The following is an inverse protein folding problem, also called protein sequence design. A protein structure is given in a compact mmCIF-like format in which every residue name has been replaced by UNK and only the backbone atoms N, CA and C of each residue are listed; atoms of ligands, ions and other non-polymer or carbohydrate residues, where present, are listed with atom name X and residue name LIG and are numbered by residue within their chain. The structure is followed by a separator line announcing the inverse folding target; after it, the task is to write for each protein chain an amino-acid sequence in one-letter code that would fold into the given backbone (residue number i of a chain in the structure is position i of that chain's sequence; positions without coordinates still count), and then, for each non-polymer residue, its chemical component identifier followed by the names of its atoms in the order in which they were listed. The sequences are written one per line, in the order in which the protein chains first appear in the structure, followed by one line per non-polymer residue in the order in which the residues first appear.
data_IF_214276844844
#
_entry.id   IF_214276844844
#
_cell.length_a   1.000
_cell.length_b   1.000
_cell.length_c   1.000
_cell.angle_alpha   90.00
_cell.angle_beta   90.00
_cell.angle_gamma   90.00
#
_symmetry.space_group_name_H-M   'P 1'
#
loop_
_entity.id
_entity.type
_entity.pdbx_description
1 polymer ?
#
# COMPACT_ATOMS: atom_id res chain seq x y z
N UNK A 1 18.34 -12.66 2.54
CA UNK A 1 17.26 -12.03 2.21
C UNK A 1 16.29 -13.14 1.64
N UNK A 2 16.98 -13.58 0.30
CA UNK A 2 16.43 -15.14 0.04
C UNK A 2 16.12 -15.95 0.70
N UNK A 3 17.76 -16.30 0.81
CA UNK A 3 18.24 -17.61 1.22
C UNK A 3 16.98 -17.73 2.53
N UNK A 4 16.67 -16.69 3.35
CA UNK A 4 15.77 -16.52 4.93
C UNK A 4 14.60 -16.65 4.29
N UNK A 5 14.25 -16.04 3.28
CA UNK A 5 13.00 -16.22 3.33
C UNK A 5 12.23 -17.79 2.35
N UNK A 6 13.07 -18.55 1.94
CA UNK A 6 12.90 -19.82 1.57
C UNK A 6 12.81 -20.93 2.99
N UNK A 7 12.80 -20.17 4.22
CA UNK A 7 12.66 -21.24 5.55
C UNK A 7 11.49 -21.38 6.18
N UNK A 8 10.31 -20.26 5.47
CA UNK A 8 9.24 -20.53 5.86
C UNK A 8 7.95 -20.27 5.21
N UNK A 9 7.24 -20.78 5.47
CA UNK A 9 5.66 -20.85 4.52
C UNK A 9 5.39 -19.03 4.72
N UNK A 10 5.82 -18.26 5.73
CA UNK A 10 5.32 -17.03 5.95
C UNK A 10 6.76 -16.21 6.27
N UNK A 11 6.95 -15.70 5.40
CA UNK A 11 8.44 -15.29 5.66
C UNK A 11 8.71 -13.50 6.16
N UNK A 12 8.86 -13.01 7.62
CA UNK A 12 8.52 -11.71 8.08
C UNK A 12 9.89 -11.56 7.77
N UNK A 13 10.89 -10.80 6.81
CA UNK A 13 11.65 -9.90 6.90
C UNK A 13 12.13 -9.17 7.49
N UNK A 14 12.87 -8.70 8.34
CA UNK A 14 12.97 -7.54 9.22
C UNK A 14 14.27 -6.97 8.24
N UNK A 15 14.15 -6.48 7.27
CA UNK A 15 15.29 -6.04 6.96
C UNK A 15 14.95 -4.21 6.63
N UNK A 16 16.03 -3.63 6.60
CA UNK A 16 15.39 -2.26 6.28
C UNK A 16 15.52 -2.05 4.90
N UNK A 17 14.86 -1.12 4.58
CA UNK A 17 14.92 -0.19 3.26
C UNK A 17 16.00 0.30 2.51
N UNK A 18 16.26 0.13 1.01
CA UNK A 18 17.49 0.50 0.26
C UNK A 18 16.88 1.30 -0.96
N UNK A 19 17.85 2.73 -0.91
CA UNK A 19 17.38 3.28 -1.86
C UNK A 19 18.35 3.42 -2.95
N UNK A 20 18.73 3.08 -3.90
CA UNK A 20 19.91 3.16 -5.40
C UNK A 20 20.31 4.49 -5.76
N UNK A 21 20.12 4.51 -7.37
CA UNK A 21 20.47 5.72 -7.42
C UNK A 21 19.59 6.55 -8.55
N UNK A 22 18.05 7.02 -7.61
CA UNK A 22 17.01 7.15 -7.69
C UNK A 22 16.42 8.28 -6.91
N UNK A 23 15.85 9.39 -7.87
CA UNK A 23 15.12 10.31 -7.12
C UNK A 23 13.83 10.34 -7.34
N UNK A 24 13.17 10.69 -6.62
CA UNK A 24 11.48 11.45 -7.24
C UNK A 24 11.19 12.85 -7.74
N UNK A 25 10.76 12.75 -8.86
CA UNK A 25 10.53 13.90 -9.88
C UNK A 25 9.40 14.55 -9.75
N UNK A 26 8.48 15.41 -10.12
CA UNK A 26 7.23 15.61 -11.24
C UNK A 26 8.01 15.09 -12.66
N UNK A 27 7.04 14.04 -13.35
CA UNK A 27 7.40 13.95 -14.74
C UNK A 27 6.70 14.60 -16.10
N UNK A 28 5.38 14.39 -15.41
CA UNK A 28 4.67 15.27 -16.18
C UNK A 28 3.19 16.06 -15.75
N UNK A 29 2.30 16.79 -15.75
CA UNK A 29 1.43 17.24 -15.04
C UNK A 29 0.11 16.39 -15.31
N UNK A 30 0.22 15.46 -16.02
CA UNK A 30 -0.97 14.35 -16.14
C UNK A 30 -0.42 13.17 -15.41
N UNK A 31 0.61 12.46 -15.06
CA UNK A 31 1.35 11.37 -14.60
C UNK A 31 1.78 11.95 -13.26
N UNK A 32 1.50 12.84 -12.93
CA UNK A 32 2.30 13.48 -12.03
C UNK A 32 3.99 12.88 -10.88
N UNK A 33 3.99 12.21 -9.75
CA UNK A 33 5.31 11.97 -9.71
C UNK A 33 5.73 10.82 -10.18
N UNK A 34 7.32 10.51 -10.53
CA UNK A 34 7.87 9.59 -10.92
C UNK A 34 8.89 8.99 -10.22
N UNK A 35 9.68 7.99 -10.38
CA UNK A 35 10.82 7.51 -9.85
C UNK A 35 12.09 7.72 -11.00
N UNK A 36 13.18 8.12 -11.24
CA UNK A 36 14.03 9.00 -12.24
C UNK A 36 15.30 8.15 -11.64
N UNK A 37 16.31 7.54 -12.80
CA UNK A 37 17.47 7.22 -12.46
C UNK A 37 19.06 8.67 -12.31
N UNK A 38 19.09 8.78 -11.23
CA UNK A 38 19.97 9.64 -11.02
C UNK A 38 21.97 9.58 -12.29
N UNK A 39 21.91 8.28 -12.43
CA UNK A 39 23.29 7.80 -12.79
C UNK A 39 23.30 6.48 -13.48
N UNK A 40 24.06 6.10 -14.63
CA UNK A 40 23.78 5.71 -15.11
C UNK A 40 23.94 3.85 -14.37
N UNK A 41 22.86 2.90 -14.84
CA UNK A 41 22.88 1.79 -13.98
C UNK A 41 23.18 0.58 -14.82
N UNK A 42 23.62 -0.54 -14.41
CA UNK A 42 23.81 -1.94 -15.12
C UNK A 42 22.27 -2.81 -14.75
N UNK A 43 22.22 -3.53 -15.93
CA UNK A 43 21.41 -4.61 -15.86
C UNK A 43 21.24 -5.53 -14.65
N UNK A 44 20.03 -5.97 -14.07
CA UNK A 44 20.10 -6.46 -12.24
C UNK A 44 20.74 -5.51 -11.45
N UNK A 45 20.96 -4.36 -11.75
CA UNK A 45 21.38 -3.37 -9.72
C UNK A 45 20.18 -3.22 -9.32
N UNK A 46 19.97 -3.53 -8.05
CA UNK A 46 18.97 -3.14 -7.24
C UNK A 46 18.72 -1.40 -7.25
N UNK A 47 18.01 -1.00 -7.76
CA UNK A 47 17.55 0.37 -7.45
C UNK A 47 16.54 0.62 -6.40
N UNK A 48 15.50 0.00 -5.76
CA UNK A 48 15.31 0.69 -4.12
C UNK A 48 14.23 -0.93 -4.06
N UNK A 49 14.59 -1.23 -2.86
CA UNK A 49 14.02 -2.53 -2.24
C UNK A 49 12.86 -1.51 -0.88
N UNK A 50 11.90 -1.60 -0.17
CA UNK A 50 10.99 -1.11 0.87
C UNK A 50 10.70 -2.42 1.49
N UNK A 51 10.22 -2.19 3.01
CA UNK A 51 9.86 -2.92 3.52
C UNK A 51 8.51 -3.14 3.48
N UNK A 52 7.38 -3.92 3.60
CA UNK A 52 5.99 -3.65 3.21
C UNK A 52 5.38 -3.52 4.98
N UNK A 53 4.90 -2.57 4.31
CA UNK A 53 4.37 -1.55 6.03
C UNK A 53 3.30 -2.78 6.51
N UNK A 54 2.54 -3.86 6.08
CA UNK A 54 1.87 -4.94 6.70
C UNK A 54 1.88 -6.27 5.46
N UNK A 55 2.03 -7.35 6.23
CA UNK A 55 1.96 -8.55 5.42
C UNK A 55 0.89 -9.45 6.24
N UNK A 56 0.22 -10.34 5.51
CA UNK A 56 -0.98 -10.81 5.75
C UNK A 56 -0.73 -12.08 4.76
N UNK A 57 -0.63 -13.39 5.54
CA UNK A 57 -0.45 -14.25 4.55
C UNK A 57 -2.02 -15.20 4.67
N UNK A 58 -2.28 -15.65 4.07
CA UNK A 58 -3.72 -16.77 3.29
C UNK A 58 -3.73 -17.43 4.75
N UNK A 59 -2.63 -18.54 5.42
CA UNK A 59 -2.72 -19.22 6.74
C UNK A 59 -3.37 -18.62 7.90
N UNK A 60 -3.12 -16.75 8.03
CA UNK A 60 -3.19 -15.99 9.16
C UNK A 60 -4.94 -15.69 8.91
N UNK A 61 -5.43 -15.62 7.77
CA UNK A 61 -6.32 -15.19 7.36
C UNK A 61 -8.13 -15.90 8.45
N UNK A 62 -8.09 -15.13 8.97
CA UNK A 62 -9.83 -15.37 10.07
C UNK A 62 -11.05 -14.55 9.39
N UNK A 63 -12.16 -15.04 9.83
CA UNK A 63 -13.26 -14.36 9.49
C UNK A 63 -13.38 -13.12 9.42
N UNK A 64 -12.92 -12.00 9.15
CA UNK A 64 -12.49 -10.64 9.44
C UNK A 64 -13.69 -10.23 7.84
N UNK A 65 -14.98 -10.02 8.08
CA UNK A 65 -15.38 -8.95 7.11
C UNK A 65 -15.37 -7.54 7.27
N UNK A 66 -14.80 -6.80 6.48
CA UNK A 66 -14.75 -5.20 6.32
C UNK A 66 -15.94 -4.57 5.06
N UNK A 67 -16.72 -4.34 5.75
CA UNK A 67 -17.89 -3.65 5.45
C UNK A 67 -18.31 -2.46 5.13
N UNK A 68 -18.53 -1.78 3.90
CA UNK A 68 -18.12 -0.85 3.50
C UNK A 68 -19.95 0.19 2.51
N UNK A 69 -20.43 0.22 3.39
CA UNK A 69 -21.90 0.38 3.11
C UNK A 69 -22.02 1.80 2.00
N UNK A 70 -20.98 2.72 1.70
CA UNK A 70 -20.51 3.47 0.61
C UNK A 70 -20.60 2.83 -0.44
N UNK A 71 -19.64 2.30 -0.43
CA UNK A 71 -19.13 1.29 -2.10
C UNK A 71 -20.10 0.36 -1.96
N UNK A 72 -20.84 0.00 -1.08
CA UNK A 72 -21.72 -1.32 -1.14
C UNK A 72 -20.95 -2.58 -1.65
N UNK A 73 -19.32 -2.55 -1.52
CA UNK A 73 -18.31 -3.57 -1.14
C UNK A 73 -17.67 -4.06 0.18
N UNK A 74 -17.54 -5.69 0.44
CA UNK A 74 -16.84 -6.30 1.61
C UNK A 74 -16.25 -7.14 1.14
N UNK A 75 -14.61 -6.31 1.50
CA UNK A 75 -13.69 -7.07 1.90
C UNK A 75 -13.86 -8.31 2.88
N UNK A 76 -13.07 -9.47 2.05
CA UNK A 76 -13.29 -10.80 2.90
C UNK A 76 -11.69 -11.05 2.74
N UNK A 77 -10.97 -12.16 3.50
CA UNK A 77 -9.78 -13.07 3.89
C UNK A 77 -9.11 -12.28 4.07
N UNK A 78 -7.93 -12.14 3.47
CA UNK A 78 -6.51 -11.46 3.38
C UNK A 78 -6.58 -10.36 2.86
N UNK A 79 -7.35 -9.58 2.86
CA UNK A 79 -7.11 -7.82 2.44
C UNK A 79 -8.06 -7.39 3.64
N UNK A 80 -9.23 -8.14 4.18
CA UNK A 80 -10.16 -7.84 5.71
C UNK A 80 -9.09 -7.67 6.70
N UNK A 81 -7.82 -8.62 6.95
CA UNK A 81 -6.84 -9.12 8.55
C UNK A 81 -5.79 -8.24 8.02
N UNK A 82 -5.17 -8.08 6.39
CA UNK A 82 -4.45 -6.45 6.19
C UNK A 82 -5.17 -5.38 6.76
N UNK A 83 -6.14 -5.07 6.53
CA UNK A 83 -6.42 -3.49 6.88
C UNK A 83 -6.51 -3.45 8.00
N UNK A 84 -7.58 -4.34 8.85
CA UNK A 84 -6.78 -4.60 10.55
C UNK A 84 -6.04 -4.69 11.25
N UNK A 85 -4.77 -4.92 11.00
CA UNK A 85 -3.40 -5.23 11.16
C UNK A 85 -3.04 -3.91 10.81
N UNK A 86 -3.09 -3.47 9.92
CA UNK A 86 -2.39 -1.74 9.83
C UNK A 86 -3.51 -0.54 10.26
N UNK A 87 -4.90 -0.89 10.90
CA UNK A 87 -5.42 0.20 11.33
C UNK A 87 -4.96 0.25 13.32
N UNK A 88 -4.27 -1.08 13.80
CA UNK A 88 -4.29 -1.42 14.95
C UNK A 88 -2.73 -1.01 14.62
N UNK A 89 -1.86 -1.15 14.37
CA UNK A 89 -0.35 -0.42 14.09
C UNK A 89 -0.39 1.00 14.39
N UNK A 90 -1.25 1.88 13.45
CA UNK A 90 -1.36 2.98 13.78
C UNK A 90 -1.75 3.58 14.58
N UNK A 91 -2.77 2.56 15.26
CA UNK A 91 -3.31 3.18 16.57
C UNK A 91 -2.42 3.19 17.32
N UNK A 92 -1.91 1.57 17.55
CA UNK A 92 -0.49 1.58 18.66
C UNK A 92 0.60 2.36 17.86
N UNK A 93 1.05 3.20 17.15
CA UNK A 93 2.16 3.77 16.50
C UNK A 93 1.76 5.43 15.51
N UNK A 94 1.58 5.93 16.67
CA UNK A 94 1.06 7.22 15.85
C UNK A 94 1.79 8.09 14.81
N UNK A 95 3.14 7.85 15.12
CA UNK A 95 4.11 8.60 14.30
C UNK A 95 4.21 8.10 13.37
N UNK A 96 3.09 7.03 12.67
CA UNK A 96 3.65 6.14 11.32
C UNK A 96 2.63 6.83 10.69
N UNK A 97 1.44 7.60 11.18
CA UNK A 97 0.36 8.09 10.38
C UNK A 97 0.50 8.85 9.14
N UNK A 98 1.34 10.01 9.85
CA UNK A 98 1.44 11.15 8.74
C UNK A 98 2.16 10.21 7.31
N UNK A 99 3.12 9.09 7.43
CA UNK A 99 4.13 8.85 6.12
C UNK A 99 2.94 7.43 5.48
N UNK A 100 1.89 6.72 6.44
CA UNK A 100 0.94 5.82 5.94
C UNK A 100 -0.26 6.90 5.07
N UNK A 101 -0.78 7.88 5.70
CA UNK A 101 -2.05 8.41 4.57
C UNK A 101 -1.21 9.29 3.34
N UNK A 102 0.20 9.63 3.41
CA UNK A 102 0.30 10.00 2.30
C UNK A 102 0.62 8.94 0.90
N UNK A 103 0.26 7.71 1.23
CA UNK A 103 0.58 6.99 0.30
C UNK A 103 -0.41 7.02 -0.73
N UNK A 104 -1.36 6.95 -0.86
CA UNK A 104 -2.21 7.79 -1.42
C UNK A 104 -3.37 9.24 -1.24
N UNK A 105 -2.75 9.91 -2.19
CA UNK A 105 -3.63 10.99 -2.22
C UNK A 105 -5.31 10.78 -2.00
N UNK A 106 -5.90 9.94 -2.70
CA UNK A 106 -7.37 9.72 -3.00
C UNK A 106 -8.42 10.63 -3.49
N UNK A 107 -9.56 10.31 -2.86
CA UNK A 107 -11.07 11.32 -2.23
C UNK A 107 -10.90 11.91 -1.10
N UNK A 108 -9.93 11.89 -0.50
CA UNK A 108 -9.69 12.73 1.02
C UNK A 108 -9.02 13.44 1.05
N UNK A 109 -8.51 13.84 -0.02
CA UNK A 109 -8.10 15.63 -0.05
C UNK A 109 -8.99 16.16 -0.54
N UNK A 110 -10.08 16.74 1.16
CA UNK A 110 -10.43 18.09 0.78
C UNK A 110 -9.86 19.07 2.03
N UNK A 111 -8.21 19.72 1.18
CA UNK A 111 -8.51 20.77 2.44
C UNK A 111 -7.81 20.25 3.44
N UNK A 112 -7.01 19.11 3.45
CA UNK A 112 -6.46 19.02 5.15
C UNK A 112 -5.38 18.44 5.05
N UNK A 113 -4.41 18.77 6.06
CA UNK A 113 -2.83 18.44 6.44
C UNK A 113 -3.22 16.72 7.16
N UNK A 114 -2.50 15.82 6.48
CA UNK A 114 -2.70 13.97 6.68
C UNK A 114 -2.62 13.94 8.19
N UNK A 115 -3.90 13.79 8.48
CA UNK A 115 -4.19 13.52 10.23
C UNK A 115 -2.84 13.13 10.73
N UNK A 116 -2.80 13.87 11.69
CA UNK A 116 -1.69 13.32 12.87
C UNK A 116 -2.09 12.65 13.83
N UNK A 117 -2.46 11.43 13.94
CA UNK A 117 -2.85 10.55 15.05
C UNK A 117 -2.98 11.01 16.31
N UNK A 118 -3.02 12.16 16.57
CA UNK A 118 -3.17 12.47 18.49
C UNK A 118 -4.00 12.98 18.20
N UNK A 119 -4.94 12.20 18.87
CA UNK A 119 -6.63 11.73 19.73
C UNK A 119 -7.71 11.59 18.90
N UNK A 120 -7.59 11.81 17.21
CA UNK A 120 -8.59 11.54 16.61
C UNK A 120 -8.72 10.47 16.13
N UNK A 121 -9.58 9.33 15.91
CA UNK A 121 -10.50 7.97 15.70
C UNK A 121 -9.63 7.84 14.00
N UNK A 122 -8.78 6.79 14.01
CA UNK A 122 -8.11 6.43 12.75
C UNK A 122 -9.67 6.27 11.63
N UNK A 123 -9.45 6.88 10.80
CA UNK A 123 -10.67 6.52 9.38
C UNK A 123 -10.36 5.46 8.69
N UNK A 124 -11.55 4.11 9.19
CA UNK A 124 -11.02 2.96 8.96
C UNK A 124 -11.49 2.74 7.21
N UNK A 125 -12.29 3.63 7.18
CA UNK A 125 -12.37 3.94 4.96
C UNK A 125 -11.45 4.40 4.63
N UNK A 126 -10.45 5.38 5.00
CA UNK A 126 -9.32 5.70 4.43
C UNK A 126 -8.18 4.82 4.47
N UNK A 127 -8.04 4.26 5.51
CA UNK A 127 -7.36 3.36 5.43
C UNK A 127 -7.18 2.10 4.61
N UNK A 128 -8.74 1.51 4.56
CA UNK A 128 -8.73 0.79 3.62
C UNK A 128 -8.69 0.78 2.05
N UNK A 129 -9.07 2.24 2.00
CA UNK A 129 -8.80 2.93 0.24
C UNK A 129 -7.34 2.68 0.17
N UNK A 130 -6.40 3.30 1.22
CA UNK A 130 -4.78 3.06 0.88
C UNK A 130 -4.43 1.84 0.50
N UNK A 131 -4.97 0.82 1.62
CA UNK A 131 -4.31 -0.61 1.15
C UNK A 131 -5.03 -1.22 0.18
N UNK A 132 -6.14 -0.93 -0.41
CA UNK A 132 -6.75 -1.43 -1.99
C UNK A 132 -5.71 -0.84 -3.00
N UNK A 133 -5.33 0.40 -2.82
CA UNK A 133 -4.43 0.91 -3.60
C UNK A 133 -3.03 0.58 -3.95
N UNK A 134 -2.43 0.37 -2.73
CA UNK A 134 -0.89 -0.12 -2.55
C UNK A 134 -0.83 -1.02 -1.97
N UNK A 135 -1.36 -2.39 -2.19
CA UNK A 135 -1.33 -3.94 -1.47
C UNK A 135 -0.90 -4.59 -2.92
N UNK A 136 0.05 -5.87 -2.69
CA UNK A 136 0.57 -6.27 -3.52
C UNK A 136 -0.34 -7.43 -3.10
N UNK A 137 -0.54 -8.06 -3.84
CA UNK A 137 -1.51 -9.74 -3.31
C UNK A 137 -1.26 -10.70 -4.39
N UNK A 138 -1.35 -12.16 -4.15
CA UNK A 138 -1.46 -13.69 -5.33
C UNK A 138 -2.57 -12.95 -5.79
N UNK A 139 -3.08 -12.84 -7.10
CA UNK A 139 -4.22 -13.30 -7.61
C UNK A 139 -4.38 -14.71 -7.59
N UNK A 140 -5.64 -14.99 -7.01
CA UNK A 140 -6.05 -15.98 -7.04
C UNK A 140 -5.84 -16.58 -8.66
N UNK A 141 -5.23 -17.97 -9.28
CA UNK A 141 -5.05 -18.13 -10.64
C UNK A 141 -6.50 -17.94 -11.22
N UNK A 142 -7.04 -17.22 -11.92
CA UNK A 142 -8.02 -16.78 -12.71
C UNK A 142 -8.84 -15.26 -12.87
N UNK A 143 -8.22 -14.78 -11.99
CA UNK A 143 -8.60 -13.28 -12.44
C UNK A 143 -7.73 -12.28 -12.43
N UNK A 144 -7.79 -12.10 -13.73
CA UNK A 144 -6.55 -11.47 -14.27
C UNK A 144 -7.51 -9.67 -13.86
N UNK A 145 -6.86 -8.50 -13.07
CA UNK A 145 -7.40 -7.20 -13.04
C UNK A 145 -7.28 -6.50 -14.45
N UNK A 146 -8.74 -6.53 -14.98
CA UNK A 146 -8.53 -5.73 -16.38
C UNK A 146 -7.70 -4.38 -16.34
N UNK A 147 -6.90 -4.51 -17.29
CA UNK A 147 -6.25 -3.16 -16.81
C UNK A 147 -7.18 -1.63 -16.78
N UNK A 148 -6.92 -0.94 -16.24
CA UNK A 148 -7.47 0.63 -16.30
C UNK A 148 -7.85 1.18 -17.26
N UNK A 149 -8.93 0.93 -17.90
CA UNK A 149 -8.96 1.69 -18.85
C UNK A 149 -9.15 3.33 -18.45
N UNK A 150 -8.25 4.15 -19.12
CA UNK A 150 -8.55 5.65 -18.86
C UNK A 150 -10.25 5.69 -19.74
N UNK A 151 -10.55 6.71 -18.19
CA UNK A 151 -12.06 6.91 -18.52
C UNK A 151 -11.72 7.99 -19.67
N UNK A 152 -12.51 7.92 -20.65
CA UNK A 152 -12.67 8.76 -22.16
C UNK A 152 -13.01 9.77 -21.22
N UNK A 153 -13.04 11.11 -21.17
CA UNK A 153 -13.04 12.45 -21.23
C UNK A 153 -14.63 12.60 -22.27
N UNK A 154 -15.75 12.22 -21.92
CA UNK A 154 -16.83 13.60 -22.24
C UNK A 154 -16.10 14.51 -23.14
N UNK A 155 -15.76 15.21 -24.16
CA UNK A 155 -15.76 16.22 -24.96
C UNK A 155 -17.50 16.96 -24.37
#
# INVERSE_FOLDING_TARGET
MIEEAKKSSTPRLDNTSYVGPVQITEISTDRGRGLVLTEDVRKGQLLLYSKAFSITYPTECSEVHHFNAVTKLVKTGDHGVNTAQVINKLQNNPSLSSSFFQLYAGRHRIGGTPPTATAEAIDSFWVSDICSMNTFGVLEDGVNPSPIQPTKSKS
#
